data_IF_989431547022
#
_entry.id   IF_989431547022
#
_cell.length_a   1.000
_cell.length_b   1.000
_cell.length_c   1.000
_cell.angle_alpha   90.00
_cell.angle_beta   90.00
_cell.angle_gamma   90.00
#
_symmetry.space_group_name_H-M   'P 1'
#
loop_
_entity.id
_entity.type
_entity.pdbx_description
1 polymer ?
#
# COMPACT_ATOMS: atom_id res chain seq x y z
N UNK A 1 60.67 -43.69 41.11
CA UNK A 1 61.23 -44.04 39.71
C UNK A 1 60.24 -42.95 38.50
N UNK A 2 60.45 -41.64 38.34
CA UNK A 2 61.49 -41.03 37.48
C UNK A 2 61.70 -41.70 36.06
N UNK A 3 61.29 -40.70 35.28
CA UNK A 3 61.43 -39.52 35.02
C UNK A 3 60.79 -39.00 33.79
N UNK A 4 60.05 -37.97 33.63
CA UNK A 4 60.80 -36.20 33.35
C UNK A 4 61.19 -36.44 31.72
N UNK A 5 60.52 -35.69 31.06
CA UNK A 5 61.22 -34.42 30.17
C UNK A 5 59.69 -33.85 29.20
N UNK A 6 60.61 -32.38 29.87
CA UNK A 6 59.49 -31.35 29.38
C UNK A 6 59.90 -30.73 27.89
N UNK A 7 59.30 -29.99 27.15
CA UNK A 7 60.07 -28.69 26.84
C UNK A 7 58.93 -27.86 26.38
N UNK A 8 59.34 -26.74 26.99
CA UNK A 8 58.44 -25.39 26.74
C UNK A 8 58.61 -25.04 25.69
N UNK A 9 58.38 -24.03 24.49
CA UNK A 9 58.68 -22.21 24.52
C UNK A 9 57.65 -21.48 23.55
N UNK A 10 57.32 -20.54 24.15
CA UNK A 10 56.61 -19.24 23.73
C UNK A 10 56.75 -18.36 22.82
N UNK A 11 56.02 -18.57 21.80
CA UNK A 11 56.23 -16.54 20.92
C UNK A 11 54.91 -16.40 20.42
N UNK A 12 54.57 -14.97 21.30
CA UNK A 12 53.47 -14.02 20.98
C UNK A 12 54.63 -13.63 19.63
N UNK A 13 53.64 -13.05 18.40
CA UNK A 13 53.31 -11.68 17.99
C UNK A 13 52.15 -11.72 16.93
N UNK A 14 51.48 -10.25 17.32
CA UNK A 14 50.32 -9.92 16.87
C UNK A 14 50.62 -9.23 15.50
N UNK A 15 49.82 -9.56 14.11
CA UNK A 15 48.69 -8.44 13.64
C UNK A 15 48.21 -8.76 12.37
N UNK A 16 46.97 -7.88 12.42
CA UNK A 16 46.32 -7.72 11.27
C UNK A 16 46.64 -8.24 9.82
N UNK A 17 45.78 -8.22 8.68
CA UNK A 17 44.11 -7.95 8.55
C UNK A 17 43.63 -8.85 7.12
N UNK A 18 42.72 -8.30 7.52
CA UNK A 18 41.66 -8.32 6.36
C UNK A 18 41.91 -9.84 5.19
N UNK A 19 40.35 -10.50 5.26
CA UNK A 19 39.76 -10.56 3.87
C UNK A 19 38.14 -11.20 3.71
N UNK A 20 37.36 -9.88 4.45
CA UNK A 20 35.81 -10.34 4.20
C UNK A 20 35.90 -9.75 3.02
N UNK A 21 35.25 -11.16 2.53
CA UNK A 21 35.08 -10.68 0.07
C UNK A 21 33.36 -10.82 0.38
N UNK A 22 32.46 -10.15 1.21
CA UNK A 22 31.71 -8.84 1.22
C UNK A 22 31.43 -8.28 -0.23
N UNK A 23 31.24 -9.57 -1.15
CA UNK A 23 30.72 -8.87 -2.94
C UNK A 23 29.60 -8.02 -2.97
N UNK A 24 29.66 -6.11 -2.27
CA UNK A 24 28.45 -5.76 -2.58
C UNK A 24 28.42 -4.96 -3.94
N UNK A 25 27.06 -5.56 -4.79
CA UNK A 25 26.33 -5.18 -5.81
C UNK A 25 26.30 -4.06 -5.35
N UNK A 26 26.34 -3.11 -5.92
CA UNK A 26 26.34 -1.97 -6.43
C UNK A 26 25.02 -1.76 -7.42
N UNK A 27 23.78 -1.26 -7.37
CA UNK A 27 22.98 -1.20 -8.01
C UNK A 27 23.20 0.15 -8.55
N UNK A 28 23.86 0.11 -10.14
CA UNK A 28 23.98 1.38 -11.19
C UNK A 28 22.30 1.88 -11.19
N UNK A 29 21.89 2.92 -10.53
CA UNK A 29 21.05 3.94 -11.04
C UNK A 29 21.12 4.55 -12.62
N UNK A 30 20.31 4.00 -13.65
CA UNK A 30 20.23 4.83 -14.17
C UNK A 30 19.48 6.25 -13.97
N UNK A 31 20.46 7.29 -14.02
CA UNK A 31 19.75 8.80 -14.16
C UNK A 31 19.31 8.69 -15.36
N UNK A 32 18.14 8.93 -14.85
CA UNK A 32 17.10 9.42 -16.20
C UNK A 32 17.09 10.90 -16.65
N UNK A 33 17.81 10.98 -17.34
CA UNK A 33 17.89 12.42 -17.89
C UNK A 33 16.63 13.52 -18.36
N UNK A 34 16.34 14.46 -17.49
CA UNK A 34 15.24 15.25 -17.67
C UNK A 34 15.59 16.52 -18.34
N UNK A 35 14.90 17.01 -19.77
CA UNK A 35 15.64 17.96 -20.20
C UNK A 35 15.48 19.51 -19.56
N UNK A 36 16.73 19.70 -19.65
CA UNK A 36 16.75 21.65 -19.21
C UNK A 36 15.96 22.32 -19.47
N UNK A 37 15.10 23.02 -18.48
CA UNK A 37 14.91 24.32 -19.31
C UNK A 37 15.75 25.20 -18.71
N UNK A 38 15.75 25.85 -19.35
CA UNK A 38 16.98 27.46 -19.31
C UNK A 38 16.79 28.40 -18.72
N UNK A 39 17.17 28.47 -17.23
CA UNK A 39 17.12 30.31 -17.02
C UNK A 39 17.76 30.62 -17.42
N UNK A 40 17.77 32.04 -18.12
CA UNK A 40 18.81 33.16 -18.35
C UNK A 40 19.40 33.66 -17.24
N UNK A 41 20.55 33.89 -17.12
CA UNK A 41 21.89 34.44 -15.64
C UNK A 41 21.33 35.76 -15.76
N UNK A 42 21.23 36.19 -14.27
CA UNK A 42 21.36 37.51 -14.11
C UNK A 42 22.80 37.65 -14.21
N UNK A 43 22.99 38.70 -15.17
CA UNK A 43 24.47 39.74 -15.10
C UNK A 43 24.30 41.27 -15.25
N UNK A 44 24.91 41.83 -14.11
CA UNK A 44 24.41 43.07 -13.74
C UNK A 44 24.52 44.47 -14.91
N UNK A 45 23.64 45.80 -14.14
CA UNK A 45 23.74 46.97 -14.56
C UNK A 45 23.23 47.97 -15.39
N UNK A 46 22.13 48.23 -15.61
CA UNK A 46 21.94 49.57 -16.34
C UNK A 46 20.75 50.40 -14.76
N UNK A 47 21.19 51.23 -14.32
CA UNK A 47 20.02 52.27 -13.69
C UNK A 47 18.90 52.54 -14.57
N UNK A 48 17.60 52.28 -13.99
CA UNK A 48 16.10 53.08 -14.14
C UNK A 48 15.58 53.03 -12.79
N UNK A 49 15.13 54.37 -12.81
CA UNK A 49 14.48 54.53 -11.55
C UNK A 49 13.05 54.25 -11.19
N UNK A 50 13.24 53.79 -10.09
CA UNK A 50 11.88 53.34 -9.35
C UNK A 50 10.95 54.45 -8.95
N UNK A 51 9.69 54.47 -10.07
CA UNK A 51 8.55 55.63 -9.98
C UNK A 51 7.39 54.71 -9.28
N UNK A 52 7.79 55.14 -8.19
CA UNK A 52 6.49 54.89 -7.04
C UNK A 52 5.63 56.20 -7.65
N UNK A 53 4.48 56.70 -8.20
CA UNK A 53 3.40 57.33 -8.07
C UNK A 53 3.45 57.85 -9.40
N UNK A 54 1.91 57.26 -10.17
CA UNK A 54 0.68 57.85 -10.05
C UNK A 54 -0.69 57.36 -10.44
N UNK A 55 -1.71 57.87 -9.54
CA UNK A 55 -3.03 57.11 -9.91
C UNK A 55 -3.74 56.97 -11.31
N UNK A 56 -4.55 56.12 -11.49
CA UNK A 56 -5.85 56.08 -11.53
C UNK A 56 -6.65 54.88 -11.09
N UNK A 57 -7.71 55.37 -10.43
CA UNK A 57 -8.58 54.42 -10.09
C UNK A 57 -9.64 53.31 -10.66
N UNK A 58 -9.18 52.61 -10.68
CA UNK A 58 -9.66 50.87 -11.31
C UNK A 58 -10.47 50.66 -9.86
N UNK A 59 -11.52 50.70 -10.03
CA UNK A 59 -12.89 49.87 -9.04
C UNK A 59 -12.03 49.05 -8.97
N UNK A 60 -12.10 48.10 -7.40
CA UNK A 60 -11.66 46.73 -7.07
C UNK A 60 -12.06 46.01 -8.18
N UNK A 61 -11.11 45.53 -9.53
CA UNK A 61 -11.70 43.89 -9.77
C UNK A 61 -11.32 43.21 -8.50
N UNK A 62 -13.11 42.93 -7.96
CA UNK A 62 -13.58 41.38 -7.06
C UNK A 62 -12.78 40.46 -8.22
N UNK A 63 -11.55 40.25 -7.64
CA UNK A 63 -11.45 38.93 -8.45
C UNK A 63 -12.44 37.69 -7.95
N UNK A 64 -13.46 37.40 -8.76
CA UNK A 64 -14.34 36.33 -8.11
C UNK A 64 -13.85 34.77 -8.61
N UNK A 65 -13.17 34.34 -7.43
CA UNK A 65 -13.05 32.41 -7.56
C UNK A 65 -13.87 32.48 -8.41
N UNK A 66 -13.40 31.34 -9.41
CA UNK A 66 -14.16 30.36 -10.05
C UNK A 66 -14.82 30.78 -11.43
N UNK A 67 -14.25 32.28 -11.79
CA UNK A 67 -15.20 33.26 -12.85
C UNK A 67 -14.16 32.53 -14.19
N UNK A 68 -13.07 32.50 -14.50
CA UNK A 68 -12.31 31.67 -15.14
C UNK A 68 -12.59 30.39 -15.80
N UNK A 69 -12.83 29.48 -14.74
CA UNK A 69 -13.06 27.66 -14.44
C UNK A 69 -14.08 27.55 -15.59
N UNK A 70 -13.45 26.33 -16.65
CA UNK A 70 -14.58 26.00 -17.99
C UNK A 70 -15.95 25.58 -17.20
N UNK A 71 -17.07 26.04 -17.37
CA UNK A 71 -18.46 25.41 -17.06
C UNK A 71 -18.17 23.78 -17.33
N UNK A 72 -18.63 22.70 -17.05
CA UNK A 72 -18.53 21.39 -17.31
C UNK A 72 -20.23 21.34 -18.48
N UNK A 73 -19.71 20.57 -19.68
CA UNK A 73 -20.35 20.36 -20.90
C UNK A 73 -21.06 19.43 -20.45
N UNK A 74 -22.54 19.68 -21.04
CA UNK A 74 -23.88 18.60 -20.80
C UNK A 74 -23.09 17.47 -20.63
N UNK A 75 -22.36 16.62 -21.90
CA UNK A 75 -21.84 15.11 -22.38
C UNK A 75 -20.65 14.87 -20.99
N UNK A 76 -20.11 15.77 -20.34
CA UNK A 76 -19.21 15.47 -19.18
C UNK A 76 -20.13 15.57 -17.45
N UNK A 77 -21.29 16.24 -17.54
CA UNK A 77 -22.11 16.39 -16.80
C UNK A 77 -22.98 14.68 -16.56
N UNK A 78 -23.28 13.98 -17.92
CA UNK A 78 -24.35 13.63 -17.97
C UNK A 78 -23.81 12.29 -17.56
N UNK A 79 -22.12 12.15 -18.37
CA UNK A 79 -20.70 10.97 -17.54
C UNK A 79 -20.66 10.94 -16.08
N UNK A 80 -20.61 12.37 -15.45
CA UNK A 80 -20.39 11.89 -14.45
C UNK A 80 -21.58 12.16 -13.22
N UNK A 81 -22.88 12.24 -13.50
CA UNK A 81 -24.10 11.72 -13.10
C UNK A 81 -24.45 10.33 -13.66
N UNK A 82 -23.57 9.47 -14.14
CA UNK A 82 -23.93 8.07 -14.64
C UNK A 82 -22.95 7.39 -13.76
N UNK A 83 -21.75 8.14 -13.62
CA UNK A 83 -20.63 7.56 -12.79
C UNK A 83 -21.23 7.23 -11.31
N UNK A 84 -21.69 8.34 -11.16
CA UNK A 84 -22.28 8.66 -9.75
C UNK A 84 -23.52 7.99 -9.09
N UNK A 85 -24.38 7.83 -9.78
CA UNK A 85 -25.62 6.56 -9.98
C UNK A 85 -25.23 5.10 -10.13
N UNK A 86 -24.06 4.53 -10.81
CA UNK A 86 -23.73 3.15 -10.59
C UNK A 86 -22.88 3.09 -9.59
N UNK A 87 -21.78 4.14 -9.07
CA UNK A 87 -21.23 3.91 -7.67
C UNK A 87 -22.42 3.90 -6.39
N UNK A 88 -23.49 4.60 -6.49
CA UNK A 88 -24.53 4.58 -5.71
C UNK A 88 -25.12 3.10 -5.91
N UNK A 89 -25.69 2.31 -6.91
CA UNK A 89 -26.10 1.14 -7.08
C UNK A 89 -25.36 -0.18 -6.43
N UNK A 90 -24.11 0.09 -6.75
CA UNK A 90 -22.89 -0.49 -6.38
C UNK A 90 -22.85 -0.77 -4.77
N UNK A 91 -22.45 0.51 -4.09
CA UNK A 91 -22.77 0.43 -2.43
C UNK A 91 -24.09 -0.30 -2.37
N UNK A 92 -25.35 0.15 -2.62
CA UNK A 92 -26.30 -0.52 -2.14
C UNK A 92 -26.32 -2.26 -2.18
N UNK A 93 -25.90 -2.76 -3.02
CA UNK A 93 -25.44 -4.36 -3.17
C UNK A 93 -24.57 -4.83 -2.39
N UNK A 94 -23.77 -3.80 -2.40
CA UNK A 94 -22.65 -4.65 -1.34
C UNK A 94 -23.20 -4.43 0.37
N UNK A 95 -23.93 -3.67 0.27
CA UNK A 95 -24.53 -3.07 1.69
C UNK A 95 -26.25 -4.18 1.84
N UNK A 96 -26.91 -4.66 0.81
CA UNK A 96 -27.62 -5.68 0.86
C UNK A 96 -26.64 -7.26 0.66
N UNK A 97 -25.39 -7.33 0.79
CA UNK A 97 -24.50 -8.44 0.33
C UNK A 97 -24.22 -8.45 2.21
N UNK A 98 -24.02 -7.54 3.04
CA UNK A 98 -23.73 -7.34 4.32
C UNK A 98 -24.99 -7.72 5.79
N UNK A 99 -26.23 -7.21 5.06
CA UNK A 99 -26.81 -7.62 6.08
C UNK A 99 -28.03 -9.24 5.21
N UNK A 100 -27.14 -9.89 4.72
CA UNK A 100 -27.85 -10.91 3.94
C UNK A 100 -28.75 -11.11 3.19
N UNK A 101 -29.71 -10.44 2.82
CA UNK A 101 -30.53 -9.88 1.85
C UNK A 101 -30.10 -10.79 0.25
N UNK A 102 -28.50 -10.44 0.11
CA UNK A 102 -28.09 -11.55 -1.28
C UNK A 102 -26.90 -12.55 -0.39
N UNK A 103 -27.38 -13.80 -0.49
CA UNK A 103 -26.55 -14.82 0.40
C UNK A 103 -25.20 -14.47 -0.26
N UNK A 104 -24.70 -15.29 -0.08
CA UNK A 104 -23.08 -15.18 -0.14
C UNK A 104 -22.76 -16.07 -1.20
N UNK A 105 -23.27 -17.04 -1.49
CA UNK A 105 -23.51 -18.26 -2.56
C UNK A 105 -24.01 -17.40 -3.69
N UNK A 106 -24.36 -16.22 -3.89
CA UNK A 106 -24.86 -15.61 -4.92
C UNK A 106 -23.74 -14.52 -5.63
N UNK A 107 -22.83 -14.35 -4.94
CA UNK A 107 -21.93 -13.26 -5.47
C UNK A 107 -20.87 -13.56 -5.14
N UNK A 108 -20.37 -14.59 -4.08
CA UNK A 108 -18.97 -15.08 -4.21
C UNK A 108 -18.53 -16.22 -5.62
N UNK A 109 -17.50 -15.77 -6.41
CA UNK A 109 -17.39 -16.63 -7.51
C UNK A 109 -15.73 -17.27 -7.01
N UNK A 110 -15.59 -16.99 -6.02
CA UNK A 110 -14.20 -17.96 -5.84
C UNK A 110 -14.11 -18.94 -4.46
N UNK A 111 -15.28 -19.61 -4.47
CA UNK A 111 -16.38 -20.15 -3.21
C UNK A 111 -15.21 -20.28 -2.11
N UNK A 112 -14.76 -18.77 -1.68
CA UNK A 112 -13.98 -18.77 -0.34
C UNK A 112 -14.21 -17.50 0.37
N UNK A 113 -15.58 -17.02 -0.05
CA UNK A 113 -15.77 -15.81 1.00
C UNK A 113 -16.85 -16.13 1.77
N UNK A 114 -16.61 -15.86 3.22
CA UNK A 114 -17.61 -15.58 4.31
C UNK A 114 -17.95 -14.30 4.54
N UNK A 115 -19.31 -13.98 5.10
CA UNK A 115 -19.45 -13.03 5.91
C UNK A 115 -19.58 -12.32 7.43
N UNK A 116 -19.06 -13.36 8.05
CA UNK A 116 -19.19 -14.42 9.80
C UNK A 116 -18.71 -13.22 10.47
N UNK A 117 -16.93 -12.52 9.79
CA UNK A 117 -16.13 -12.03 10.15
C UNK A 117 -15.99 -10.53 9.33
N UNK A 118 -16.99 -10.14 8.30
CA UNK A 118 -17.13 -8.91 8.10
C UNK A 118 -17.81 -8.23 8.60
N UNK A 119 -17.26 -6.55 8.45
CA UNK A 119 -17.57 -5.29 9.61
C UNK A 119 -18.64 -4.27 8.68
N UNK A 120 -18.19 -4.25 7.56
CA UNK A 120 -18.89 -3.23 6.72
C UNK A 120 -18.88 -3.44 5.68
N UNK A 121 -19.54 -3.10 4.61
CA UNK A 121 -19.70 -3.11 3.13
C UNK A 121 -18.84 -3.39 2.04
N UNK A 122 -17.66 -2.48 2.59
CA UNK A 122 -16.47 -2.63 1.48
C UNK A 122 -15.61 -3.71 1.58
N UNK A 123 -16.13 -4.73 2.61
CA UNK A 123 -15.44 -6.16 2.57
C UNK A 123 -16.52 -6.81 2.32
N UNK A 124 -17.88 -6.92 1.76
CA UNK A 124 -18.33 -7.64 0.90
C UNK A 124 -18.14 -7.91 -0.55
N UNK A 125 -16.72 -7.96 -1.34
CA UNK A 125 -16.17 -8.16 -2.48
C UNK A 125 -15.71 -9.31 -2.57
N UNK A 126 -16.04 -9.87 -3.53
CA UNK A 126 -15.31 -11.40 -4.18
C UNK A 126 -13.73 -11.04 -4.64
N UNK A 127 -12.81 -12.08 -4.41
CA UNK A 127 -11.27 -11.24 -5.39
C UNK A 127 -11.88 -11.79 -6.51
N UNK A 128 -12.67 -12.22 -7.06
CA UNK A 128 -12.82 -12.11 -8.93
C UNK A 128 -13.85 -10.73 -9.05
N UNK A 129 -13.81 -10.11 -8.39
CA UNK A 129 -14.82 -8.74 -8.73
C UNK A 129 -13.62 -7.70 -8.77
N UNK A 130 -12.32 -7.73 -8.19
CA UNK A 130 -11.20 -7.15 -8.05
C UNK A 130 -10.35 -7.12 -9.39
N UNK A 131 -10.21 -5.60 -10.34
CA UNK A 131 -8.72 -6.42 -11.49
C UNK A 131 -7.62 -7.22 -10.67
N UNK A 132 -7.49 -6.39 -9.46
CA UNK A 132 -6.03 -6.46 -9.51
C UNK A 132 -6.02 -7.73 -8.48
N UNK A 133 -6.72 -8.17 -8.05
CA UNK A 133 -6.65 -10.12 -7.16
C UNK A 133 -6.41 -11.21 -8.97
N UNK A 134 -7.33 -10.69 -9.46
CA UNK A 134 -7.30 -11.89 -10.83
C UNK A 134 -5.76 -11.27 -11.55
N UNK A 135 -5.64 -9.98 -11.58
CA UNK A 135 -4.11 -10.02 -12.54
C UNK A 135 -3.30 -10.28 -11.69
N UNK A 136 -3.39 -10.54 -10.19
CA UNK A 136 -2.35 -11.22 -9.29
C UNK A 136 -2.11 -12.44 -9.60
N UNK A 137 -3.24 -13.21 -9.53
CA UNK A 137 -3.41 -14.69 -9.60
C UNK A 137 -2.61 -15.62 -10.90
N UNK A 138 -2.69 -14.06 -12.30
CA UNK A 138 -2.60 -14.56 -13.72
C UNK A 138 -1.07 -14.14 -13.77
N UNK A 139 -0.54 -13.57 -13.14
CA UNK A 139 1.51 -13.28 -13.17
C UNK A 139 2.07 -14.06 -13.43
N UNK A 140 3.00 -14.11 -14.25
CA UNK A 140 4.16 -15.01 -14.55
C UNK A 140 4.95 -15.82 -13.46
N UNK A 141 5.43 -14.64 -12.80
CA UNK A 141 5.60 -15.46 -11.19
C UNK A 141 4.52 -16.42 -10.51
N UNK A 142 3.43 -16.69 -10.49
CA UNK A 142 2.39 -17.42 -10.16
C UNK A 142 2.59 -18.53 -11.37
N UNK A 143 2.39 -18.04 -12.33
CA UNK A 143 2.40 -19.69 -13.36
C UNK A 143 3.51 -20.11 -13.48
N UNK A 144 4.69 -20.29 -12.88
CA UNK A 144 5.78 -20.57 -12.64
C UNK A 144 5.50 -21.78 -11.77
N UNK A 145 5.03 -21.51 -10.32
CA UNK A 145 4.87 -21.95 -9.39
C UNK A 145 3.61 -23.45 -9.31
N UNK A 146 2.56 -22.32 -10.16
CA UNK A 146 1.43 -23.01 -10.28
C UNK A 146 0.98 -23.37 -12.10
N UNK A 147 1.43 -24.09 -12.86
CA UNK A 147 0.44 -24.50 -14.20
C UNK A 147 -0.61 -24.12 -14.43
N UNK A 148 -1.75 -23.55 -13.75
CA UNK A 148 -2.52 -22.85 -13.98
C UNK A 148 -3.25 -22.19 -12.80
N UNK A 149 -3.77 -20.49 -13.37
CA UNK A 149 -3.89 -19.67 -12.15
C UNK A 149 -4.86 -19.74 -11.06
N UNK A 150 -4.64 -19.77 -10.13
CA UNK A 150 -5.76 -19.80 -9.10
C UNK A 150 -7.10 -18.87 -9.00
N UNK A 151 -8.27 -20.16 -8.51
CA UNK A 151 -9.89 -19.55 -8.42
C UNK A 151 -10.05 -18.19 -7.25
N UNK A 152 -8.97 -18.47 -6.32
CA UNK A 152 -9.32 -17.55 -5.69
C UNK A 152 -7.44 -16.96 -4.83
N UNK A 153 -7.57 -15.70 -4.29
CA UNK A 153 -6.46 -15.43 -3.72
C UNK A 153 -5.81 -16.15 -2.64
N UNK A 154 -6.83 -16.69 -2.12
CA UNK A 154 -6.43 -17.54 -0.62
C UNK A 154 -5.32 -18.79 -1.53
N UNK A 155 -5.82 -19.50 -2.76
CA UNK A 155 -4.57 -20.49 -3.56
C UNK A 155 -3.34 -19.83 -4.17
N UNK A 156 -3.15 -18.52 -4.31
CA UNK A 156 -2.06 -17.95 -4.68
C UNK A 156 -0.65 -18.25 -3.55
N UNK A 157 0.60 -18.54 -4.29
CA UNK A 157 1.77 -19.06 -3.69
C UNK A 157 2.15 -18.11 -2.36
N UNK A 158 2.41 -17.51 -2.49
CA UNK A 158 2.41 -15.97 -1.74
C UNK A 158 1.27 -15.91 -0.41
N UNK A 159 0.21 -15.67 -0.56
CA UNK A 159 -0.78 -15.09 0.19
C UNK A 159 -0.53 -15.59 1.88
N UNK A 160 -0.29 -17.56 1.78
CA UNK A 160 -0.23 -18.08 3.56
C UNK A 160 1.30 -17.13 3.66
N UNK A 161 2.00 -17.32 2.91
CA UNK A 161 3.72 -16.64 3.04
C UNK A 161 3.67 -15.92 3.99
N UNK A 162 2.72 -14.70 3.09
CA UNK A 162 3.37 -13.53 3.12
C UNK A 162 2.22 -12.76 4.20
N UNK A 163 0.55 -13.26 4.57
CA UNK A 163 -0.16 -12.87 5.41
C UNK A 163 -0.66 -13.70 6.10
N UNK A 164 -0.33 -15.04 6.55
CA UNK A 164 -0.72 -15.73 7.78
C UNK A 164 0.38 -16.03 8.19
N UNK A 165 1.41 -16.36 7.75
CA UNK A 165 3.10 -16.72 8.82
C UNK A 165 3.41 -15.55 9.89
N UNK A 166 3.50 -16.22 10.83
CA UNK A 166 4.16 -15.23 11.89
C UNK A 166 5.33 -14.38 11.60
N UNK A 167 6.16 -15.33 11.15
CA UNK A 167 7.35 -15.13 11.26
C UNK A 167 7.84 -14.19 9.65
N UNK A 168 7.66 -14.32 8.72
CA UNK A 168 7.01 -13.59 7.50
C UNK A 168 6.31 -12.39 7.91
N UNK A 169 5.37 -12.08 8.70
CA UNK A 169 4.90 -10.98 9.19
C UNK A 169 5.68 -9.98 9.81
N UNK A 170 6.46 -10.87 10.61
CA UNK A 170 7.48 -10.15 11.48
C UNK A 170 8.89 -9.25 10.72
N UNK A 171 9.09 -10.13 9.94
CA UNK A 171 9.97 -9.73 9.26
C UNK A 171 9.72 -8.40 7.97
N UNK A 172 8.44 -8.52 7.43
CA UNK A 172 8.09 -7.30 7.03
C UNK A 172 8.06 -6.15 7.86
N UNK A 173 7.30 -6.21 9.29
CA UNK A 173 7.04 -4.74 10.00
C UNK A 173 7.86 -3.69 9.92
N UNK A 174 9.45 -3.92 9.40
CA UNK A 174 10.32 -2.54 9.45
C UNK A 174 9.81 -1.99 7.72
N UNK A 175 9.38 -2.46 6.82
CA UNK A 175 8.68 -1.55 5.97
C UNK A 175 7.75 -0.52 6.09
N UNK A 176 7.45 -1.06 6.81
CA UNK A 176 5.74 -0.14 7.33
C UNK A 176 6.29 0.66 8.32
N UNK A 177 5.33 2.36 7.93
CA UNK A 177 5.30 3.54 8.60
C UNK A 177 3.87 3.89 9.56
N UNK A 178 3.78 4.76 10.26
CA UNK A 178 2.03 5.27 10.74
C UNK A 178 2.18 6.19 9.69
N UNK A 179 0.92 6.69 9.73
CA UNK A 179 0.30 8.34 8.90
C UNK A 179 1.48 8.87 9.32
N UNK A 180 1.68 9.34 10.46
CA UNK A 180 2.69 10.25 10.91
C UNK A 180 4.58 9.73 10.22
N UNK A 181 4.41 9.13 9.90
CA UNK A 181 5.80 8.30 9.48
C UNK A 181 6.57 8.21 10.14
N UNK A 182 6.27 7.71 11.70
CA UNK A 182 7.16 6.82 12.75
C UNK A 182 7.03 5.40 12.36
N UNK A 183 8.17 4.67 12.40
CA UNK A 183 8.54 2.96 12.32
C UNK A 183 6.88 2.58 12.88
N UNK A 184 6.56 1.84 11.97
CA UNK A 184 5.42 0.78 12.95
C UNK A 184 6.16 -0.48 13.75
N UNK A 185 5.72 0.01 14.91
CA UNK A 185 5.60 -0.79 16.19
C UNK A 185 4.27 -2.09 16.22
N UNK A 186 4.61 -3.08 17.51
CA UNK A 186 3.62 -3.76 18.08
C UNK A 186 2.64 -2.55 19.43
N UNK A 187 1.53 -2.14 19.05
CA UNK A 187 0.81 -2.12 20.01
C UNK A 187 -0.55 -2.96 20.06
N UNK A 188 -0.91 -2.91 21.03
CA UNK A 188 -1.81 -3.77 21.74
C UNK A 188 -1.66 -5.23 21.42
N UNK A 189 -2.81 -6.17 21.59
CA UNK A 189 -2.32 -8.01 21.13
C UNK A 189 -1.62 -7.70 19.77
N UNK A 190 -1.17 -9.10 20.37
CA UNK A 190 0.02 -9.97 18.84
C UNK A 190 -0.46 -10.12 17.90
N UNK A 191 -2.48 -10.22 18.35
CA UNK A 191 -2.76 -11.30 16.74
C UNK A 191 -3.22 -9.37 16.26
N UNK A 192 -3.83 -8.51 16.73
CA UNK A 192 -4.31 -6.92 16.62
C UNK A 192 -3.36 -6.67 15.71
N UNK A 193 -1.60 -6.87 15.94
CA UNK A 193 -0.60 -6.24 15.33
C UNK A 193 -0.68 -7.00 14.34
N UNK A 194 -0.64 -8.03 14.08
CA UNK A 194 -0.04 -9.07 12.79
C UNK A 194 -1.24 -9.35 12.09
N UNK A 195 -2.70 -8.41 12.51
CA UNK A 195 -3.61 -8.73 11.43
C UNK A 195 -3.74 -7.21 10.94
N UNK A 196 -3.05 -6.59 11.71
CA UNK A 196 -2.61 -5.16 10.69
C UNK A 196 -1.41 -5.20 9.71
N UNK A 197 -0.53 -6.05 9.69
CA UNK A 197 0.49 -5.92 9.43
C UNK A 197 0.24 -6.93 7.61
N UNK A 198 -1.21 -7.77 7.72
CA UNK A 198 -1.30 -8.72 7.05
C UNK A 198 -1.82 -8.16 6.08
N UNK A 199 -2.70 -7.22 6.09
CA UNK A 199 -3.65 -6.64 5.80
C UNK A 199 -2.82 -5.73 4.63
N UNK A 200 -1.71 -4.99 5.14
CA UNK A 200 -0.42 -4.39 4.28
C UNK A 200 0.12 -5.38 3.87
N UNK A 201 0.62 -6.04 3.95
CA UNK A 201 1.39 -7.73 3.38
C UNK A 201 0.41 -7.88 2.02
N UNK A 202 -0.97 -8.13 2.15
CA UNK A 202 -2.25 -8.73 1.20
C UNK A 202 -1.78 -7.46 0.33
N UNK A 203 -2.35 -6.28 0.24
CA UNK A 203 -2.07 -4.79 -0.30
C UNK A 203 -1.12 -4.76 -1.21
N UNK A 204 0.25 -5.17 -0.76
CA UNK A 204 1.50 -5.00 -1.37
C UNK A 204 1.65 -6.33 -2.39
N UNK A 205 1.18 -7.12 -1.84
CA UNK A 205 1.28 -8.82 -2.89
C UNK A 205 0.12 -8.65 -3.92
N UNK A 206 -1.07 -7.79 -3.62
CA UNK A 206 -1.95 -7.92 -5.17
C UNK A 206 -1.33 -6.90 -5.96
N UNK A 207 -0.75 -5.65 -5.15
CA UNK A 207 -0.92 -4.22 -5.60
C UNK A 207 0.27 -3.38 -5.86
N UNK A 208 1.43 -4.23 -5.25
CA UNK A 208 2.63 -3.81 -4.92
C UNK A 208 2.40 -2.11 -4.38
N UNK A 209 3.71 -1.52 -4.12
CA UNK A 209 3.51 -0.18 -3.51
C UNK A 209 2.34 0.45 -3.40
N UNK A 210 1.96 0.78 -2.71
CA UNK A 210 0.10 1.55 -2.82
C UNK A 210 0.69 3.16 -1.59
N UNK A 211 1.73 3.04 -1.53
CA UNK A 211 2.24 4.45 -0.71
C UNK A 211 0.67 4.88 0.57
N UNK A 212 0.43 5.56 0.09
CA UNK A 212 -0.85 6.04 1.29
C UNK A 212 -2.59 5.76 0.71
N UNK A 213 -2.55 4.73 -0.15
CA UNK A 213 -3.77 4.75 -0.25
C UNK A 213 -4.52 3.53 0.24
N UNK A 214 -5.22 3.25 0.90
CA UNK A 214 -5.85 1.88 1.36
C UNK A 214 -7.06 1.69 0.51
N UNK A 215 -6.60 0.31 -0.16
CA UNK A 215 -8.03 -0.43 -0.86
C UNK A 215 -8.65 -1.70 0.00
N UNK A 216 -9.82 -1.64 0.07
CA UNK A 216 -10.43 -2.86 0.65
C UNK A 216 -10.17 -4.11 0.47
N UNK A 217 -9.42 -5.57 1.37
CA UNK A 217 -9.44 -6.76 0.87
C UNK A 217 -10.50 -7.39 0.24
N UNK A 218 -10.71 -8.59 -0.55
CA UNK A 218 -11.94 -9.52 -0.55
C UNK A 218 -12.13 -10.11 0.56
N UNK A 219 -13.46 -10.29 0.66
CA UNK A 219 -13.79 -10.93 1.62
C UNK A 219 -13.55 -12.64 2.32
N UNK A 220 -12.43 -12.88 1.59
CA UNK A 220 -12.16 -14.27 1.68
C UNK A 220 -10.58 -14.22 2.08
N UNK A 221 -9.97 -12.95 1.89
CA UNK A 221 -8.94 -12.31 2.37
C UNK A 221 -9.17 -11.94 3.89
N UNK A 222 -9.90 -11.05 4.10
CA UNK A 222 -10.46 -10.58 5.69
C UNK A 222 -10.88 -12.01 6.15
N UNK A 223 -11.86 -12.66 6.00
CA UNK A 223 -11.69 -13.97 6.51
C UNK A 223 -10.86 -14.82 7.01
N UNK A 224 -9.98 -15.13 6.03
CA UNK A 224 -8.48 -16.14 6.37
C UNK A 224 -7.89 -15.70 7.42
N UNK A 225 -7.35 -13.74 7.23
CA UNK A 225 -6.69 -13.26 8.14
C UNK A 225 -7.25 -13.10 9.60
N UNK A 226 -8.41 -12.69 9.86
CA UNK A 226 -9.54 -13.07 10.69
C UNK A 226 -9.15 -13.79 11.72
N UNK A 227 -9.26 -15.32 10.86
CA UNK A 227 -9.23 -16.60 11.15
C UNK A 227 -8.33 -16.84 12.22
N UNK A 228 -6.61 -16.61 11.01
CA UNK A 228 -5.93 -16.83 11.94
C UNK A 228 -5.09 -15.64 12.86
N UNK A 229 -5.69 -14.93 13.13
CA UNK A 229 -5.46 -13.89 13.79
C UNK A 229 -6.54 -13.35 14.33
N UNK A 230 -7.48 -13.58 15.60
CA UNK A 230 -8.75 -13.53 16.35
C UNK A 230 -8.76 -12.12 16.32
N UNK A 231 -10.35 -11.64 17.05
CA UNK A 231 -10.51 -10.56 17.36
C UNK A 231 -10.46 -10.92 18.25
N UNK A 232 -9.41 -10.83 19.96
CA UNK A 232 -10.13 -10.56 21.55
C UNK A 232 -10.81 -10.15 21.60
N UNK A 233 -11.02 -9.56 22.89
CA UNK A 233 -11.66 -8.97 23.67
C UNK A 233 -12.29 -7.52 23.16
N UNK A 234 -11.68 -7.19 21.87
CA UNK A 234 -11.99 -6.01 20.68
C UNK A 234 -12.86 -6.36 19.96
N UNK A 235 -13.62 -5.54 19.30
CA UNK A 235 -14.37 -5.69 18.14
C UNK A 235 -13.83 -5.28 17.00
N UNK A 236 -13.58 -6.08 15.96
CA UNK A 236 -13.00 -5.59 14.88
C UNK A 236 -13.34 -4.25 13.84
N UNK A 237 -12.60 -3.62 13.90
CA UNK A 237 -12.88 -2.67 12.88
C UNK A 237 -12.87 -2.65 11.58
N UNK A 238 -13.77 -2.59 10.97
CA UNK A 238 -13.92 -2.57 9.58
C UNK A 238 -13.03 -1.30 8.52
N UNK A 239 -12.82 -1.43 7.47
CA UNK A 239 -12.54 -0.19 6.38
C UNK A 239 -12.99 0.36 6.56
N UNK A 240 -12.05 1.81 6.42
CA UNK A 240 -12.24 3.37 6.45
C UNK A 240 -11.84 4.31 5.43
N UNK A 241 -12.77 4.71 5.03
CA UNK A 241 -12.15 5.34 3.74
C UNK A 241 -11.35 6.63 4.27
N UNK A 242 -10.25 7.13 4.49
CA UNK A 242 -9.60 8.06 4.67
C UNK A 242 -10.08 9.45 4.16
N UNK A 243 -11.15 9.71 4.51
CA UNK A 243 -12.17 11.26 4.34
C UNK A 243 -10.89 12.11 4.34
N UNK A 244 -10.48 12.22 2.74
CA UNK A 244 -9.73 13.68 2.58
C UNK A 244 -10.31 14.78 2.92
N UNK A 245 -9.90 15.28 3.74
CA UNK A 245 -10.18 16.95 4.12
C UNK A 245 -9.68 17.66 3.18
N UNK A 246 -11.19 18.30 2.30
CA UNK A 246 -11.40 18.69 0.95
C UNK A 246 -11.44 20.58 1.43
#
# INVERSE_FOLDING_TARGET
MSASESYSDDSSTSCESDLDTSEEYELEVEEYDSPSEKEPQEESSTQAQFDCNNHQNSAGAVVVPYEEEPIADDDWVERYESEKETARIHFEELQQRLDGTIPTSQWCKCNNCDTSLLQNEYETQCCQEIDRCTKALSSDDVLQDVEIPPTCVLNHPGFRINCLEKWSLKMAVPKYKTKIGKRYRQQGSEETFFRSIAYREFSQLVYGVLGRLRIPLPACAYHAIRTQFPPGDKELTGFDEDVSDQ
#
